data_IF_904312733925
#
_entry.id   IF_904312733925
#
_cell.length_a   1.000
_cell.length_b   1.000
_cell.length_c   1.000
_cell.angle_alpha   90.00
_cell.angle_beta   90.00
_cell.angle_gamma   90.00
#
_symmetry.space_group_name_H-M   'P 1'
#
loop_
_entity.id
_entity.type
_entity.pdbx_description
1 polymer ?
#
# COMPACT_ATOMS: atom_id res chain seq x y z
N UNK A 1 -18.60 10.77 5.72
CA UNK A 1 -19.29 10.74 4.54
C UNK A 1 -18.59 10.71 3.54
N UNK A 2 -18.31 9.83 2.98
CA UNK A 2 -18.05 9.63 1.35
C UNK A 2 -18.10 10.07 0.00
N UNK A 3 -17.78 10.89 -0.22
CA UNK A 3 -18.19 11.25 -1.80
C UNK A 3 -17.42 11.24 -2.55
N UNK A 4 -18.13 10.32 -4.10
CA UNK A 4 -16.88 9.75 -4.91
C UNK A 4 -15.73 9.46 -4.89
N UNK A 5 -16.01 7.85 -3.89
CA UNK A 5 -15.28 7.20 -3.28
C UNK A 5 -13.66 7.50 -2.87
N UNK A 6 -14.13 8.99 -2.60
CA UNK A 6 -13.47 9.15 -1.08
C UNK A 6 -13.39 10.03 -0.15
N UNK A 7 -12.95 10.30 1.28
CA UNK A 7 -13.24 11.11 2.46
C UNK A 7 -12.95 12.67 1.61
N UNK A 8 -14.09 13.44 1.99
CA UNK A 8 -14.24 14.52 1.81
C UNK A 8 -13.30 15.37 2.48
N UNK A 9 -12.53 15.86 2.45
CA UNK A 9 -11.53 16.67 3.32
C UNK A 9 -11.60 18.01 2.99
N UNK A 10 -12.00 18.55 3.92
CA UNK A 10 -12.52 20.12 4.04
C UNK A 10 -11.10 21.06 3.81
N UNK A 11 -10.83 21.83 3.24
CA UNK A 11 -10.26 22.66 2.93
C UNK A 11 -9.24 23.17 4.22
N UNK A 12 -7.53 23.06 4.33
CA UNK A 12 -7.28 23.64 5.78
C UNK A 12 -7.68 24.81 6.50
N UNK A 13 -7.78 25.98 5.30
CA UNK A 13 -8.28 27.30 5.47
C UNK A 13 -9.94 27.37 6.08
N UNK A 14 -10.33 26.45 6.06
CA UNK A 14 -11.76 26.33 6.67
C UNK A 14 -11.83 25.32 8.08
N UNK A 15 -10.76 24.75 8.19
CA UNK A 15 -10.95 23.71 9.13
C UNK A 15 -9.37 24.57 10.71
N UNK A 16 -9.15 25.29 10.12
CA UNK A 16 -7.98 25.95 10.81
C UNK A 16 -8.35 27.40 10.63
N UNK A 17 -8.73 28.25 11.73
CA UNK A 17 -9.30 29.62 11.82
C UNK A 17 -7.72 30.09 11.63
N UNK A 18 -7.76 31.16 10.36
CA UNK A 18 -6.64 31.90 10.12
C UNK A 18 -6.38 32.82 11.50
N UNK A 19 -5.77 32.59 12.64
CA UNK A 19 -5.24 34.02 13.30
C UNK A 19 -4.10 35.22 13.56
N UNK A 20 -5.02 35.83 12.69
CA UNK A 20 -4.12 37.44 12.29
C UNK A 20 -3.61 37.79 13.69
N UNK A 21 -3.97 37.35 14.72
CA UNK A 21 -3.38 37.61 15.68
C UNK A 21 -1.51 38.28 15.88
N UNK A 22 -1.16 39.09 15.26
CA UNK A 22 0.20 39.66 15.34
C UNK A 22 0.39 39.76 17.23
N UNK A 23 1.05 38.22 17.50
CA UNK A 23 1.59 38.37 18.58
C UNK A 23 2.48 39.41 19.16
N UNK A 24 2.21 40.12 19.57
CA UNK A 24 3.33 40.99 20.18
C UNK A 24 4.59 40.47 20.81
N UNK A 25 5.55 40.41 20.13
CA UNK A 25 6.51 39.57 20.68
C UNK A 25 7.15 40.49 21.79
N UNK A 26 7.10 40.37 23.28
CA UNK A 26 7.51 41.37 24.34
C UNK A 26 9.09 41.18 24.37
N UNK A 27 9.15 39.73 24.28
CA UNK A 27 10.48 39.47 24.19
C UNK A 27 10.81 38.12 23.46
N UNK A 28 12.15 38.36 22.02
CA UNK A 28 12.78 37.40 21.55
C UNK A 28 13.55 36.27 21.08
N UNK A 29 13.49 35.80 22.59
CA UNK A 29 13.89 34.58 23.47
C UNK A 29 12.89 33.81 23.52
N UNK A 30 11.44 34.21 24.13
CA UNK A 30 10.30 33.73 24.42
C UNK A 30 9.47 33.18 23.20
N UNK A 31 9.50 33.89 21.98
CA UNK A 31 9.27 33.84 20.64
C UNK A 31 10.11 32.03 19.83
N UNK A 32 11.38 32.28 20.49
CA UNK A 32 12.14 31.31 19.76
C UNK A 32 12.37 29.94 20.45
N UNK A 33 11.66 30.10 21.98
CA UNK A 33 11.53 29.25 22.73
C UNK A 33 10.01 28.48 22.55
N UNK A 34 9.15 29.33 22.09
CA UNK A 34 8.22 28.83 21.72
C UNK A 34 7.20 28.74 20.56
N UNK A 35 8.35 28.63 19.34
CA UNK A 35 8.15 28.10 18.21
C UNK A 35 9.07 26.92 18.37
N UNK A 36 9.47 26.66 19.02
CA UNK A 36 10.74 25.29 18.96
C UNK A 36 9.76 24.30 20.01
N UNK A 37 8.86 24.73 20.79
CA UNK A 37 7.98 23.55 21.48
C UNK A 37 6.84 23.58 20.42
N UNK A 38 6.40 24.43 19.68
CA UNK A 38 5.30 24.33 18.57
C UNK A 38 5.87 23.13 17.87
N UNK A 39 7.05 23.19 16.82
CA UNK A 39 7.36 22.45 15.99
C UNK A 39 7.88 21.01 16.35
N UNK A 40 8.14 21.08 17.74
CA UNK A 40 8.36 19.40 18.77
C UNK A 40 7.23 19.09 18.55
N UNK A 41 5.98 19.75 18.68
CA UNK A 41 4.67 19.06 19.12
C UNK A 41 3.90 18.61 18.15
N UNK A 42 3.76 19.22 16.72
CA UNK A 42 3.71 19.24 15.61
C UNK A 42 4.11 18.15 15.29
N UNK A 43 5.52 17.69 15.13
CA UNK A 43 6.62 17.25 14.72
C UNK A 43 5.98 15.42 15.56
N UNK A 44 5.43 15.72 16.69
CA UNK A 44 5.04 14.44 17.77
C UNK A 44 3.92 14.33 16.94
N UNK A 45 2.90 14.71 16.97
CA UNK A 45 1.85 14.67 16.43
C UNK A 45 2.12 13.26 14.89
N UNK A 46 2.75 14.39 14.03
CA UNK A 46 2.62 13.91 12.86
C UNK A 46 3.45 12.30 12.84
N UNK A 47 4.29 12.18 13.94
CA UNK A 47 4.73 10.64 13.46
C UNK A 47 3.91 9.80 14.13
N UNK A 48 3.48 10.44 15.53
CA UNK A 48 2.14 8.95 15.82
C UNK A 48 1.23 9.06 14.87
N UNK A 49 0.50 9.67 14.03
CA UNK A 49 -0.30 9.51 12.96
C UNK A 49 0.58 8.70 11.68
N UNK A 50 1.56 8.73 11.40
CA UNK A 50 2.79 7.91 10.67
C UNK A 50 2.28 6.81 11.00
N UNK A 51 3.02 6.64 12.37
CA UNK A 51 3.26 4.67 12.79
C UNK A 51 1.80 4.42 12.81
N UNK A 52 0.54 5.19 13.05
CA UNK A 52 -0.20 4.32 12.98
C UNK A 52 -1.05 3.69 11.71
N UNK A 53 -0.64 4.79 10.65
CA UNK A 53 -1.03 4.32 9.48
C UNK A 53 -0.29 3.80 8.83
N UNK A 54 0.69 3.44 9.49
CA UNK A 54 1.71 2.24 9.16
C UNK A 54 1.10 1.05 9.50
N UNK A 55 0.93 0.54 10.78
CA UNK A 55 0.95 -0.73 11.43
C UNK A 55 -0.66 -0.82 10.53
N UNK A 56 -1.67 0.07 10.29
CA UNK A 56 -2.74 -0.22 9.97
C UNK A 56 -2.42 -0.98 8.22
N UNK A 57 -1.49 -0.45 8.08
CA UNK A 57 -1.63 -0.65 6.35
C UNK A 57 -0.76 -1.95 6.55
N UNK A 58 -0.41 -2.62 7.54
CA UNK A 58 0.67 -3.94 7.55
C UNK A 58 -0.42 -4.83 7.64
N UNK A 59 -1.56 -4.62 9.07
CA UNK A 59 -2.65 -4.84 8.87
C UNK A 59 -3.67 -5.32 7.70
N UNK A 60 -4.01 -4.39 7.19
CA UNK A 60 -4.95 -4.70 6.09
C UNK A 60 -4.23 -5.36 4.32
N UNK A 61 -2.56 -5.35 4.55
CA UNK A 61 -2.01 -6.03 3.83
C UNK A 61 -1.87 -7.39 3.78
N UNK A 62 -1.76 -7.69 5.46
CA UNK A 62 -1.17 -9.08 5.78
C UNK A 62 -2.40 -9.71 5.70
N UNK A 63 -3.74 -9.73 6.28
CA UNK A 63 -4.94 -9.97 5.99
C UNK A 63 -5.12 -10.46 4.37
N UNK A 64 -4.86 -10.07 3.30
CA UNK A 64 -5.06 -10.38 2.09
C UNK A 64 -3.96 -11.42 1.34
N UNK A 65 -3.42 -12.01 2.46
CA UNK A 65 -2.31 -12.93 2.23
C UNK A 65 -2.99 -14.65 2.39
N UNK A 66 -3.94 -14.85 1.10
CA UNK A 66 -4.55 -16.27 1.37
C UNK A 66 -3.37 -17.09 0.95
N UNK A 67 -2.76 -18.14 1.63
CA UNK A 67 -1.54 -19.09 1.62
C UNK A 67 -1.75 -19.93 0.72
N UNK A 68 -1.86 -19.82 -0.63
CA UNK A 68 -2.34 -21.04 -1.64
C UNK A 68 -0.92 -22.09 -0.89
N UNK A 69 -1.16 -23.17 -0.36
CA UNK A 69 -0.22 -24.27 -0.57
C UNK A 69 -0.29 -25.14 -1.53
N UNK A 70 0.61 -25.50 -2.64
CA UNK A 70 0.47 -26.50 -3.57
C UNK A 70 1.61 -28.04 -3.41
N UNK A 71 1.21 -28.86 -3.82
CA UNK A 71 1.83 -30.20 -3.43
C UNK A 71 2.38 -30.31 -4.57
N UNK A 72 3.80 -31.26 -4.74
CA UNK A 72 3.90 -31.79 -5.88
C UNK A 72 3.24 -32.72 -5.98
N UNK A 73 2.97 -33.00 -7.72
CA UNK A 73 1.96 -33.27 -8.52
C UNK A 73 0.61 -32.70 -8.92
N UNK A 74 0.41 -31.26 -8.03
CA UNK A 74 -0.91 -30.82 -8.39
C UNK A 74 -0.35 -29.89 -9.89
N UNK A 75 -2.13 -30.06 -10.20
CA UNK A 75 -2.14 -29.25 -11.56
C UNK A 75 -2.39 -27.29 -10.95
N UNK A 76 -1.52 -26.58 -11.79
CA UNK A 76 -1.73 -25.27 -11.71
C UNK A 76 -1.41 -24.59 -13.19
N UNK A 77 -2.53 -23.60 -13.22
CA UNK A 77 -2.40 -22.36 -14.52
C UNK A 77 -1.67 -21.54 -14.04
N UNK A 78 -0.67 -21.27 -15.27
CA UNK A 78 0.60 -20.44 -14.94
C UNK A 78 0.15 -18.63 -15.49
N UNK A 79 0.34 -17.63 -14.73
CA UNK A 79 0.13 -16.74 -14.99
C UNK A 79 0.89 -15.78 -16.56
N UNK A 80 0.34 -16.04 -17.54
CA UNK A 80 1.18 -15.26 -19.27
C UNK A 80 0.74 -14.15 -19.21
N UNK A 81 2.07 -13.19 -19.09
CA UNK A 81 2.03 -11.58 -18.89
C UNK A 81 2.31 -11.34 -20.59
N UNK A 82 2.65 -11.92 -21.67
CA UNK A 82 3.03 -11.90 -22.51
C UNK A 82 2.11 -11.12 -22.98
N UNK A 83 2.31 -9.74 -23.60
CA UNK A 83 2.02 -8.51 -24.49
C UNK A 83 1.75 -9.14 -25.98
N UNK A 84 1.11 -10.12 -26.66
CA UNK A 84 1.30 -9.93 -28.43
C UNK A 84 0.59 -8.73 -29.05
N UNK A 85 1.89 -8.07 -29.65
CA UNK A 85 1.71 -6.90 -30.35
C UNK A 85 0.40 -7.25 -31.64
N UNK A 86 -0.42 -6.11 -31.70
CA UNK A 86 -1.98 -6.22 -32.51
C UNK A 86 -2.73 -6.93 -32.20
N UNK A 87 -2.99 -7.53 -30.97
CA UNK A 87 -4.32 -8.04 -29.67
C UNK A 87 -4.17 -6.97 -28.78
N UNK A 88 -5.48 -6.75 -28.36
CA UNK A 88 -5.39 -5.86 -27.29
C UNK A 88 -5.29 -6.84 -26.39
N UNK A 89 -4.81 -6.72 -24.69
CA UNK A 89 -4.31 -7.43 -24.03
C UNK A 89 -5.97 -7.81 -23.10
N UNK A 90 -6.91 -7.64 -23.31
CA UNK A 90 -8.08 -7.76 -22.64
C UNK A 90 -8.76 -9.05 -23.62
N UNK A 91 -8.41 -9.28 -25.13
CA UNK A 91 -8.94 -10.24 -25.73
C UNK A 91 -7.64 -11.95 -25.64
N UNK A 92 -6.25 -11.05 -24.56
CA UNK A 92 -5.16 -12.84 -24.88
C UNK A 92 -5.78 -13.41 -24.09
N UNK A 93 -5.26 -14.65 -23.75
CA UNK A 93 -5.13 -15.83 -22.85
C UNK A 93 -4.60 -15.17 -21.80
N UNK A 94 -4.78 -14.97 -20.68
CA UNK A 94 -4.07 -14.46 -19.27
C UNK A 94 -3.79 -15.75 -18.95
N UNK A 95 -3.64 -16.83 -18.94
CA UNK A 95 -3.23 -18.15 -18.35
C UNK A 95 -3.30 -18.77 -19.12
N UNK A 96 -2.05 -20.15 -18.81
CA UNK A 96 -1.13 -20.49 -19.93
C UNK A 96 -1.05 -22.17 -18.63
N UNK A 97 -1.59 -23.31 -19.01
CA UNK A 97 -1.70 -24.66 -18.43
C UNK A 97 -2.38 -25.56 -19.45
N UNK A 98 -2.82 -26.81 -18.58
CA UNK A 98 -1.95 -26.77 -16.90
C UNK A 98 -1.21 -27.67 -17.24
N UNK A 99 -0.09 -26.64 -15.94
CA UNK A 99 1.55 -27.43 -15.70
C UNK A 99 1.23 -28.17 -14.57
N UNK A 100 2.34 -28.94 -14.22
CA UNK A 100 2.59 -29.88 -12.68
C UNK A 100 3.50 -29.03 -11.68
N UNK A 101 2.99 -29.31 -10.67
CA UNK A 101 4.45 -28.80 -9.66
C UNK A 101 4.87 -30.52 -9.53
N UNK A 102 6.60 -29.55 -9.66
CA UNK A 102 7.62 -30.63 -9.51
C UNK A 102 8.62 -30.73 -8.04
N UNK A 103 8.56 -29.22 -7.82
CA UNK A 103 9.01 -28.78 -6.39
C UNK A 103 8.66 -27.68 -5.69
N UNK A 104 8.73 -27.68 -4.71
CA UNK A 104 8.73 -26.66 -3.80
C UNK A 104 9.63 -26.12 -3.29
N UNK A 105 10.72 -25.17 -3.90
CA UNK A 105 11.44 -24.35 -3.13
C UNK A 105 11.56 -23.60 -2.12
N UNK A 106 10.56 -22.81 -1.83
CA UNK A 106 10.33 -21.94 -1.07
C UNK A 106 8.63 -22.18 -0.59
N UNK A 107 8.37 -21.28 0.73
CA UNK A 107 6.99 -21.33 1.19
C UNK A 107 6.13 -20.67 -0.53
N UNK A 108 6.40 -19.67 -1.14
CA UNK A 108 5.75 -19.02 -2.01
C UNK A 108 6.59 -19.52 -3.48
N UNK A 109 7.41 -19.98 -3.43
CA UNK A 109 8.03 -20.43 -5.36
C UNK A 109 7.94 -21.91 -4.86
N UNK A 110 7.40 -22.23 -6.25
CA UNK A 110 7.53 -23.36 -6.76
C UNK A 110 7.61 -23.49 -8.35
N UNK A 111 8.63 -24.92 -8.81
CA UNK A 111 8.75 -25.38 -10.06
C UNK A 111 7.99 -26.36 -10.19
N UNK A 112 7.59 -25.20 -11.84
CA UNK A 112 6.77 -25.96 -12.71
C UNK A 112 7.47 -26.88 -13.69
N UNK A 113 6.46 -27.54 -14.62
CA UNK A 113 6.96 -28.09 -15.62
C UNK A 113 5.59 -28.56 -16.60
N UNK A 114 5.36 -28.20 -18.12
CA UNK A 114 4.58 -28.68 -18.97
C UNK A 114 4.53 -30.37 -18.79
N UNK A 115 3.02 -30.69 -18.64
CA UNK A 115 3.15 -32.39 -18.47
C UNK A 115 3.28 -32.95 -20.10
N UNK A 116 4.27 -33.67 -20.49
CA UNK A 116 5.30 -33.52 -21.72
C UNK A 116 4.72 -34.84 -22.38
N UNK A 117 3.15 -35.67 -21.39
CA UNK A 117 2.52 -36.94 -22.42
C UNK A 117 2.05 -36.18 -22.77
N UNK A 118 2.32 -36.51 -24.45
CA UNK A 118 1.36 -36.46 -25.49
C UNK A 118 2.42 -37.36 -26.73
#
# INVERSE_FOLDING_TARGET
>A
MLCLGHEVRLPADLVFPYNDSAVEVVQFADYVEGLKNKMMHSHAIARKYLKRKAELSNEIFDTKVAEYSYKEGDLVWCLHEIRKVGVTPKLQKRFEGPYVVINRTSSFNFEIALNNKG
#
